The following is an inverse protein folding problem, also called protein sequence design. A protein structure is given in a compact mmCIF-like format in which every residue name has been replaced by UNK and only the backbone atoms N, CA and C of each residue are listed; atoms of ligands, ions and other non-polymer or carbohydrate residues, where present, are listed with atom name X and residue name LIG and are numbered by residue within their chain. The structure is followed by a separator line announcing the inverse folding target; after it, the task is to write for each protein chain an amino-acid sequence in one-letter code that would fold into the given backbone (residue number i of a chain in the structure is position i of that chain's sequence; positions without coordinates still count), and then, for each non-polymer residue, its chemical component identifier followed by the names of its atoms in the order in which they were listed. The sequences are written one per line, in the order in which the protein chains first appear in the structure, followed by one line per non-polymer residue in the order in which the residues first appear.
data_IF_908959985781
#
_entry.id   IF_908959985781
#
_cell.length_a   1.000
_cell.length_b   1.000
_cell.length_c   1.000
_cell.angle_alpha   90.00
_cell.angle_beta   90.00
_cell.angle_gamma   90.00
#
_symmetry.space_group_name_H-M   'P 1'
#
loop_
_entity.id
_entity.type
_entity.pdbx_description
1 polymer ?
#
# COMPACT_ATOMS: atom_id res chain seq x y z
N UNK A 1 -3.47 7.77 -17.67
CA UNK A 1 -3.89 7.96 -16.12
C UNK A 1 -3.09 7.12 -15.10
N UNK A 2 -2.74 7.59 -14.00
CA UNK A 2 -2.04 7.42 -13.15
C UNK A 2 -2.95 7.49 -11.66
N UNK A 3 -3.09 5.99 -11.55
CA UNK A 3 -4.00 6.01 -9.83
C UNK A 3 -3.54 5.66 -9.25
N UNK A 4 -3.55 6.81 -7.62
CA UNK A 4 -2.54 6.81 -6.24
C UNK A 4 -3.13 5.13 -5.57
N UNK A 5 -2.35 5.12 -4.59
CA UNK A 5 -2.05 4.46 -3.51
C UNK A 5 -4.14 3.33 -4.00
N UNK A 6 -4.22 2.77 -4.24
CA UNK A 6 -4.98 1.01 -4.72
C UNK A 6 -5.04 0.56 -3.48
N UNK A 7 -6.02 0.57 -2.59
CA UNK A 7 -6.32 -0.24 -1.74
C UNK A 7 -7.50 -1.44 -1.35
N UNK A 8 -8.22 -1.19 -2.36
CA UNK A 8 -9.28 -2.26 -2.20
C UNK A 8 -9.42 -3.20 -3.82
N UNK A 9 -9.77 -5.01 -3.24
CA UNK A 9 -10.11 -5.59 -4.32
C UNK A 9 -10.97 -4.69 -5.18
N UNK A 10 -11.78 -4.66 -4.98
CA UNK A 10 -12.59 -4.04 -6.10
C UNK A 10 -12.32 -2.82 -7.31
N UNK A 11 -11.38 -1.81 -6.76
CA UNK A 11 -10.68 -1.27 -7.81
C UNK A 11 -9.37 -1.99 -7.94
N UNK A 12 -8.54 -2.69 -7.97
CA UNK A 12 -7.99 -3.75 -8.43
C UNK A 12 -8.60 -4.67 -9.20
N UNK A 13 -9.59 -5.41 -9.22
CA UNK A 13 -10.31 -5.97 -10.88
C UNK A 13 -10.64 -4.97 -11.43
N UNK A 14 -11.61 -3.72 -11.40
CA UNK A 14 -11.49 -2.59 -12.54
C UNK A 14 -10.48 -2.41 -13.13
N UNK A 15 -9.09 -1.46 -12.45
CA UNK A 15 -8.28 -1.30 -12.59
C UNK A 15 -7.41 -2.47 -13.83
N UNK A 16 -7.52 -4.03 -13.66
CA UNK A 16 -7.28 -5.00 -14.30
C UNK A 16 -7.45 -4.76 -15.46
N UNK A 17 -8.61 -4.44 -15.92
CA UNK A 17 -9.25 -4.32 -17.22
C UNK A 17 -8.92 -2.99 -18.12
N UNK A 18 -8.17 -1.56 -17.25
CA UNK A 18 -7.84 -0.46 -17.98
C UNK A 18 -6.44 0.35 -17.83
N UNK A 19 -5.88 -1.31 -17.95
CA UNK A 19 -4.19 -1.13 -18.47
C UNK A 19 -3.86 -0.60 -19.43
N UNK A 20 -4.47 -0.40 -20.27
CA UNK A 20 -4.45 0.28 -21.61
C UNK A 20 -3.96 1.53 -21.35
N UNK A 21 -5.16 2.65 -20.54
CA UNK A 21 -5.63 4.19 -20.23
C UNK A 21 -4.65 4.55 -18.51
N UNK A 22 -4.63 3.57 -17.47
CA UNK A 22 -4.08 3.84 -16.18
C UNK A 22 -2.88 3.17 -15.86
N UNK A 23 -2.11 3.83 -15.17
CA UNK A 23 -0.98 3.14 -14.54
C UNK A 23 -1.39 3.19 -12.94
N UNK A 24 -0.91 2.01 -12.13
CA UNK A 24 -1.88 1.59 -10.89
C UNK A 24 -0.60 1.69 -9.91
N UNK A 25 -0.77 2.95 -9.10
CA UNK A 25 0.09 2.58 -7.65
C UNK A 25 -0.57 1.70 -6.48
N UNK A 26 0.65 1.43 -5.61
CA UNK A 26 -0.46 0.69 -4.19
C UNK A 26 0.63 1.00 -2.95
N UNK A 27 0.93 0.85 -1.83
CA UNK A 27 1.62 0.90 -1.08
C UNK A 27 1.53 -0.17 0.11
N UNK A 28 3.57 -0.46 0.83
CA UNK A 28 3.35 -1.51 1.27
C UNK A 28 2.57 -1.57 2.62
N UNK A 29 1.69 -0.41 2.60
CA UNK A 29 0.90 -0.41 4.09
C UNK A 29 -0.03 -1.37 3.81
N UNK A 30 -0.88 -0.89 2.68
CA UNK A 30 -1.77 -1.71 2.39
C UNK A 30 -1.23 -3.38 1.90
N UNK A 31 -0.09 -3.64 1.68
CA UNK A 31 0.67 -5.35 1.27
C UNK A 31 0.77 -5.57 2.46
N UNK A 32 0.97 -4.98 3.37
CA UNK A 32 1.76 -5.76 5.12
C UNK A 32 0.34 -5.57 5.99
N UNK A 33 -0.70 -4.53 6.26
CA UNK A 33 -1.58 -4.45 7.33
C UNK A 33 -2.91 -4.88 6.97
N UNK A 34 -3.55 -5.34 7.88
CA UNK A 34 -5.18 -5.42 7.55
C UNK A 34 -5.68 -4.95 8.76
N UNK A 35 -7.44 -4.68 8.70
CA UNK A 35 -8.46 -4.33 9.39
C UNK A 35 -8.91 -6.04 9.96
N UNK A 36 -9.49 -5.94 11.14
CA UNK A 36 -9.54 -4.94 12.24
C UNK A 36 -8.22 -4.91 12.95
N UNK A 37 -7.34 -5.97 12.91
CA UNK A 37 -6.16 -6.14 13.56
C UNK A 37 -4.87 -4.99 13.67
N UNK A 38 -4.94 -4.44 12.60
CA UNK A 38 -3.96 -3.29 12.51
C UNK A 38 -4.70 -2.10 13.60
N UNK A 39 -6.01 -1.33 13.59
CA UNK A 39 -6.71 -0.28 14.47
C UNK A 39 -6.73 -0.87 16.06
N UNK A 40 -7.03 -1.94 15.81
CA UNK A 40 -6.69 -2.86 17.62
C UNK A 40 -5.62 -2.57 18.28
N UNK A 41 -4.25 -2.46 17.32
CA UNK A 41 -3.00 -2.78 17.92
C UNK A 41 -2.62 -1.14 17.90
N UNK A 42 -2.84 -0.35 16.97
CA UNK A 42 -2.08 0.67 16.95
C UNK A 42 -2.98 1.96 16.72
N UNK A 43 -4.21 2.22 16.78
CA UNK A 43 -5.28 2.53 16.95
C UNK A 43 -4.93 4.07 16.02
N UNK A 44 -5.26 5.21 16.41
CA UNK A 44 -4.74 6.56 15.42
C UNK A 44 -3.37 6.39 14.85
N UNK A 45 -2.38 5.88 14.98
CA UNK A 45 -1.15 5.50 14.48
C UNK A 45 -1.43 4.94 12.88
N UNK A 46 -2.71 4.24 12.95
CA UNK A 46 -2.69 3.24 11.67
C UNK A 46 -3.60 4.07 10.91
N UNK A 47 -4.57 5.24 11.41
CA UNK A 47 -5.54 5.83 10.54
C UNK A 47 -4.33 6.96 9.57
N UNK A 48 -4.79 6.66 8.48
CA UNK A 48 -4.80 6.69 6.68
C UNK A 48 -5.38 6.76 5.93
N UNK A 49 -5.45 7.63 4.85
CA UNK A 49 -6.16 7.77 3.56
C UNK A 49 -6.03 7.35 2.36
N UNK A 50 -6.37 6.92 1.13
CA UNK A 50 -7.17 5.61 1.60
C UNK A 50 -7.13 4.79 3.30
N UNK A 51 -7.99 4.10 3.65
CA UNK A 51 -7.92 2.80 5.22
C UNK A 51 -7.04 2.13 4.92
N UNK A 52 -6.40 1.38 5.45
CA UNK A 52 -6.13 -0.35 5.27
C UNK A 52 -7.22 -0.99 5.63
N UNK A 53 -7.85 -2.09 4.57
CA UNK A 53 -8.48 -2.51 4.55
C UNK A 53 -8.26 -3.99 4.95
N UNK A 54 -9.86 -4.57 4.79
CA UNK A 54 -9.60 -6.52 5.31
C UNK A 54 -8.64 -7.34 4.43
N UNK A 55 -8.50 -8.57 4.92
CA UNK A 55 -7.72 -9.36 4.70
C UNK A 55 -7.75 -9.84 3.34
N UNK A 56 -8.88 -9.93 2.60
CA UNK A 56 -9.86 -10.17 0.99
C UNK A 56 -9.29 -9.25 0.29
N UNK A 57 -8.94 -7.71 0.43
CA UNK A 57 -8.55 -6.65 -0.22
C UNK A 57 -6.83 -6.99 -0.41
N UNK A 58 -6.66 -6.81 1.05
CA UNK A 58 -4.84 -7.40 1.00
C UNK A 58 -4.46 -8.38 0.50
N UNK A 59 -5.08 -9.64 -0.63
CA UNK A 59 -5.22 -10.56 -0.50
C UNK A 59 -5.29 -10.48 -1.96
N UNK A 60 -6.36 -9.98 -2.45
CA UNK A 60 -6.12 -9.35 -4.11
C UNK A 60 -5.48 -8.39 -4.40
N UNK A 61 -5.10 -7.39 -3.52
CA UNK A 61 -3.63 -6.32 -4.01
C UNK A 61 -2.45 -7.51 -4.03
N UNK A 62 -1.86 -8.49 -3.65
CA UNK A 62 -0.73 -9.57 -3.60
C UNK A 62 -1.03 -10.61 -4.90
N UNK A 63 -2.44 -10.81 -4.91
CA UNK A 63 -2.71 -12.01 -6.68
C UNK A 63 -2.98 -10.79 -7.56
N UNK A 64 -3.66 -10.05 -7.78
CA UNK A 64 -4.08 -9.32 -9.03
C UNK A 64 -2.76 -8.16 -9.15
N UNK A 65 -2.12 -7.43 -8.30
CA UNK A 65 -1.93 -6.31 -8.04
C UNK A 65 -0.22 -6.44 -8.13
N UNK A 66 0.40 -7.45 -7.91
CA UNK A 66 1.70 -7.69 -7.45
C UNK A 66 1.93 -9.18 -8.41
N UNK A 67 1.43 -9.88 -8.31
CA UNK A 67 1.57 -11.50 -9.12
C UNK A 67 1.41 -10.98 -10.09
N UNK A 68 -0.03 -10.72 -10.58
CA UNK A 68 -0.29 -10.28 -12.11
C UNK A 68 -0.27 -9.20 -12.67
N UNK A 69 0.85 -8.36 -11.84
CA UNK A 69 1.13 -6.86 -12.61
C UNK A 69 0.16 -6.26 -12.74
N UNK A 70 -0.88 -5.78 -12.55
CA UNK A 70 -1.71 -4.61 -12.27
C UNK A 70 -0.97 -3.73 -11.61
N UNK A 71 -0.62 -3.99 -10.36
CA UNK A 71 0.37 -2.51 -10.01
C UNK A 71 1.66 -2.16 -10.53
N UNK A 72 1.68 -1.30 -11.31
CA UNK A 72 2.86 -0.55 -11.85
C UNK A 72 4.26 0.15 -10.79
N UNK A 73 3.58 0.47 -9.66
CA UNK A 73 4.44 1.46 -9.09
C UNK A 73 4.08 1.04 -7.45
N UNK A 74 5.02 0.91 -7.03
CA UNK A 74 5.33 1.37 -4.89
C UNK A 74 5.07 2.83 -4.72
N UNK A 75 4.40 2.89 -4.27
CA UNK A 75 4.49 4.58 -3.34
C UNK A 75 4.50 4.41 -1.57
N UNK A 76 4.87 5.58 -1.04
CA UNK A 76 5.12 5.80 0.25
C UNK A 76 3.44 6.52 0.85
N UNK A 77 3.13 7.00 -0.13
CA UNK A 77 2.09 8.22 0.65
C UNK A 77 2.62 8.53 1.68
N UNK A 78 3.24 9.04 1.99
CA UNK A 78 4.41 9.44 3.03
C UNK A 78 3.95 10.86 3.55
N UNK A 79 2.97 10.58 4.44
CA UNK A 79 2.17 12.01 5.45
C UNK A 79 2.62 11.58 7.22
N UNK A 80 3.44 12.30 7.58
CA UNK A 80 3.94 12.45 8.53
C UNK A 80 3.29 12.96 9.79
N UNK A 81 2.57 12.83 10.68
CA UNK A 81 2.14 13.85 12.11
C UNK A 81 2.96 13.28 13.28
N UNK A 82 3.36 14.15 13.97
CA UNK A 82 3.78 13.96 15.36
C UNK A 82 2.75 12.95 16.48
N UNK A 83 3.89 12.29 17.38
CA UNK A 83 3.13 11.26 18.02
C UNK A 83 1.49 11.84 19.27
N UNK A 84 1.81 12.83 19.32
CA UNK A 84 0.92 13.70 20.14
C UNK A 84 -0.48 13.81 19.18
N UNK A 85 -0.20 14.40 17.86
CA UNK A 85 -1.11 14.70 17.08
C UNK A 85 -1.85 13.52 16.44
N UNK A 86 -1.11 12.26 16.33
CA UNK A 86 -1.75 10.52 16.38
C UNK A 86 -2.36 10.20 17.58
N UNK A 87 -2.10 10.43 18.62
CA UNK A 87 -2.71 10.46 19.53
C UNK A 87 -3.97 10.59 20.37
N UNK A 88 -4.54 11.33 19.50
CA UNK A 88 -5.56 11.88 19.62
C UNK A 88 -6.71 10.50 19.26
N UNK A 89 -7.98 10.56 19.85
CA UNK A 89 -9.32 9.77 19.63
C UNK A 89 -9.75 9.73 18.07
N UNK A 90 -10.14 9.48 17.54
CA UNK A 90 -10.93 9.14 16.02
C UNK A 90 -12.09 10.12 16.51
N UNK A 91 -12.47 11.00 15.66
CA UNK A 91 -11.83 11.35 14.19
C UNK A 91 -10.78 12.54 14.35
N UNK A 92 -10.34 12.78 15.24
CA UNK A 92 -9.46 14.12 15.76
C UNK A 92 -7.93 13.91 14.83
N UNK A 93 -7.45 12.81 15.34
CA UNK A 93 -6.20 11.86 14.79
C UNK A 93 -6.05 12.28 13.32
N UNK A 94 -5.13 12.53 12.84
CA UNK A 94 -5.21 13.28 11.52
C UNK A 94 -4.52 11.85 10.61
N UNK A 95 -5.18 11.58 9.37
CA UNK A 95 -4.99 10.69 8.53
C UNK A 95 -3.57 10.76 7.96
N UNK A 96 -2.60 10.08 8.15
CA UNK A 96 -1.20 10.07 7.11
C UNK A 96 -0.37 8.68 7.80
N UNK A 97 0.37 7.83 7.55
CA UNK A 97 1.49 7.25 7.72
C UNK A 97 2.75 7.69 7.39
N UNK A 98 3.97 7.62 8.15
CA UNK A 98 5.31 7.19 7.36
C UNK A 98 5.80 6.62 6.79
N UNK A 99 6.56 6.33 5.75
CA UNK A 99 6.57 5.55 4.42
C UNK A 99 7.77 5.61 4.13
N UNK A 100 8.29 6.68 3.59
CA UNK A 100 10.03 7.12 2.88
C UNK A 100 10.96 5.88 3.62
N UNK A 101 10.95 5.86 4.64
CA UNK A 101 12.21 5.32 5.31
C UNK A 101 11.98 3.52 5.80
N UNK A 102 10.66 3.04 5.63
CA UNK A 102 10.26 2.33 5.73
C UNK A 102 9.73 0.95 4.35
N UNK A 103 9.87 2.04 3.62
CA UNK A 103 9.45 1.10 2.23
C UNK A 103 9.95 0.36 1.82
N UNK A 104 11.98 0.39 1.50
CA UNK A 104 12.49 -0.53 1.34
C UNK A 104 12.79 -1.44 1.99
N UNK A 105 13.20 -1.81 3.68
CA UNK A 105 13.12 -2.42 4.53
C UNK A 105 12.38 -3.85 4.82
N UNK A 106 10.63 -3.08 4.31
CA UNK A 106 9.46 -3.59 4.57
C UNK A 106 9.24 -4.61 3.71
N UNK A 107 9.62 -3.79 2.08
CA UNK A 107 9.24 -4.55 0.87
C UNK A 107 10.75 -5.71 0.78
N UNK A 108 11.68 -5.41 1.06
CA UNK A 108 13.16 -6.55 1.57
C UNK A 108 12.58 -7.53 2.41
N UNK A 109 11.70 -7.38 3.21
CA UNK A 109 10.86 -8.77 4.35
C UNK A 109 10.14 -9.32 3.63
N UNK A 110 9.26 -9.06 2.84
CA UNK A 110 8.56 -9.52 1.90
C UNK A 110 9.31 -10.36 0.73
N UNK A 111 10.47 -9.61 0.52
CA UNK A 111 11.13 -10.64 -0.46
C UNK A 111 11.95 -12.07 -0.04
N UNK A 112 11.92 -11.65 1.43
CA UNK A 112 12.97 -12.80 2.10
C UNK A 112 12.01 -13.80 2.17
N UNK A 113 10.55 -13.84 2.87
CA UNK A 113 9.39 -14.20 2.73
C UNK A 113 9.20 -14.87 1.56
N UNK A 114 9.48 -14.67 0.53
CA UNK A 114 9.27 -15.33 -0.55
C UNK A 114 7.92 -15.08 -1.32
N UNK A 115 7.09 -13.47 -1.13
CA UNK A 115 6.20 -13.37 -1.49
C UNK A 115 6.05 -12.15 -2.74
N UNK A 116 7.59 -11.59 -3.38
CA UNK A 116 8.05 -11.11 -4.80
C UNK A 116 8.94 -11.48 -4.57
N UNK A 117 9.89 -11.48 -5.71
CA UNK A 117 11.14 -11.97 -6.66
C UNK A 117 11.86 -10.24 -6.30
N UNK A 118 12.89 -10.56 -5.83
CA UNK A 118 13.94 -8.82 -5.96
C UNK A 118 13.79 -8.61 -7.35
N UNK A 119 13.73 -8.77 -8.26
CA UNK A 119 13.42 -8.44 -9.71
C UNK A 119 12.26 -7.85 -10.08
N UNK A 120 11.13 -8.05 -9.27
CA UNK A 120 9.77 -7.45 -9.41
C UNK A 120 9.75 -6.23 -8.44
N UNK A 121 10.42 -6.15 -7.17
CA UNK A 121 10.69 -5.29 -6.36
C UNK A 121 11.26 -3.66 -6.74
N UNK A 122 12.56 -4.02 -8.03
CA UNK A 122 13.09 -3.52 -8.36
C UNK A 122 12.18 -2.62 -9.27
N UNK A 123 11.54 -3.41 -10.11
CA UNK A 123 10.64 -2.62 -11.41
C UNK A 123 9.83 -2.28 -10.84
N UNK A 124 9.00 -2.18 -9.35
CA UNK A 124 7.84 -1.18 -8.90
C UNK A 124 8.35 -0.51 -8.41
N UNK A 125 9.88 -0.09 -8.08
CA UNK A 125 10.12 1.19 -6.78
C UNK A 125 11.18 2.30 -8.02
N UNK A 126 11.50 1.63 -9.41
CA UNK A 126 12.99 2.05 -9.93
C UNK A 126 12.03 2.38 -11.72
N UNK A 127 12.12 0.98 -12.23
CA UNK A 127 11.26 1.15 -13.75
C UNK A 127 10.36 1.30 -13.79
N UNK A 128 9.65 0.78 -13.16
CA UNK A 128 8.12 0.68 -13.38
C UNK A 128 7.59 2.93 -13.16
N UNK A 129 8.23 3.11 -12.11
CA UNK A 129 7.84 5.09 -12.25
C UNK A 129 8.92 5.14 -13.50
N UNK A 130 9.41 4.57 -13.79
CA UNK A 130 10.10 5.51 -15.17
C UNK A 130 9.26 5.57 -16.48
N UNK A 131 8.50 4.51 -17.07
CA UNK A 131 7.39 4.47 -17.79
C UNK A 131 6.38 5.12 -18.27
#
# INVERSE_FOLDING_TARGET
MHVLHVSSAVEMEFLATAKDVATVETLPQFLTFEAPGVYERLHGLAQMNPPIRYAADRAALWALGIAQGVVDVLGTDHALHTREEKAQAYPKSPSGMPGVQTLVPVMLTHVAEGRLSLARFIDLTSAGPQR
#
